data_IF_799610079654
#
_entry.id   IF_799610079654
#
_cell.length_a   1.000
_cell.length_b   1.000
_cell.length_c   1.000
_cell.angle_alpha   90.00
_cell.angle_beta   90.00
_cell.angle_gamma   90.00
#
_symmetry.space_group_name_H-M   'P 1'
#
loop_
_entity.id
_entity.type
_entity.pdbx_description
1 polymer ?
#
# COMPACT_ATOMS: atom_id res chain seq x y z
N UNK A 1 11.06 0.84 35.35
CA UNK A 1 11.18 0.67 33.75
C UNK A 1 10.06 -0.08 33.24
N UNK A 2 9.23 0.86 32.61
CA UNK A 2 8.05 -0.82 32.03
C UNK A 2 8.47 -1.05 30.19
N UNK A 3 8.90 -1.90 30.26
CA UNK A 3 9.25 -2.38 28.90
C UNK A 3 8.44 -2.78 28.28
N UNK A 4 8.10 -2.23 27.51
CA UNK A 4 6.53 -2.30 26.22
C UNK A 4 6.90 -3.79 25.90
N UNK A 5 6.24 -4.70 25.80
CA UNK A 5 6.14 -6.39 25.59
C UNK A 5 5.81 -6.24 23.82
N UNK A 6 6.07 -7.05 22.92
CA UNK A 6 6.38 -6.84 21.79
C UNK A 6 4.98 -7.89 21.61
N UNK A 7 3.98 -7.56 20.08
CA UNK A 7 2.80 -8.90 20.37
C UNK A 7 3.23 -10.23 19.82
N UNK A 8 2.47 -11.09 20.42
CA UNK A 8 3.08 -12.39 20.16
C UNK A 8 3.47 -12.68 18.84
N UNK A 9 2.23 -12.04 17.91
CA UNK A 9 2.56 -12.20 16.59
C UNK A 9 4.44 -11.95 16.04
N UNK A 10 4.46 -11.09 16.52
CA UNK A 10 6.00 -10.60 15.88
C UNK A 10 7.19 -11.40 17.06
N UNK A 11 6.65 -11.41 17.58
CA UNK A 11 7.66 -12.61 18.35
C UNK A 11 7.75 -14.07 17.62
N UNK A 12 6.26 -14.24 17.44
CA UNK A 12 6.31 -15.22 16.94
C UNK A 12 7.06 -15.36 15.53
N UNK A 13 6.62 -14.15 14.47
CA UNK A 13 7.60 -14.03 13.30
C UNK A 13 9.04 -13.99 13.48
N UNK A 14 9.67 -13.29 14.65
CA UNK A 14 11.14 -13.80 14.90
C UNK A 14 11.77 -14.96 15.12
N UNK A 15 11.11 -15.72 16.18
CA UNK A 15 10.97 -16.94 16.15
C UNK A 15 11.02 -17.67 15.09
N UNK A 16 9.82 -17.95 13.75
CA UNK A 16 10.36 -18.41 12.79
C UNK A 16 11.10 -18.24 11.92
N UNK A 17 11.46 -16.54 12.23
CA UNK A 17 13.01 -16.10 11.06
C UNK A 17 14.28 -16.53 11.76
N UNK A 18 14.26 -17.17 12.87
CA UNK A 18 15.62 -17.61 13.52
C UNK A 18 15.25 -19.52 13.50
N UNK A 19 14.64 -19.74 13.36
CA UNK A 19 14.48 -20.91 13.22
C UNK A 19 14.99 -21.31 11.34
N UNK A 20 14.90 -20.16 10.92
CA UNK A 20 15.43 -20.91 9.06
C UNK A 20 16.43 -20.67 8.64
N UNK A 21 16.93 -22.19 8.47
CA UNK A 21 18.08 -22.55 8.07
C UNK A 21 19.32 -21.98 7.13
N UNK A 22 18.82 -20.78 7.09
CA UNK A 22 19.52 -20.22 6.18
C UNK A 22 19.52 -18.51 6.28
N UNK A 23 20.36 -18.10 7.26
CA UNK A 23 20.47 -16.43 6.97
C UNK A 23 21.18 -15.54 6.18
N UNK A 24 20.00 -14.75 5.07
CA UNK A 24 20.62 -14.52 4.16
C UNK A 24 21.06 -12.90 4.35
N UNK A 25 20.11 -12.68 5.67
CA UNK A 25 20.05 -10.98 6.21
C UNK A 25 21.23 -10.00 5.71
N UNK A 26 22.40 -10.48 5.67
CA UNK A 26 24.22 -9.91 5.20
C UNK A 26 23.94 -10.12 3.98
N UNK A 27 23.69 -10.82 3.22
CA UNK A 27 23.87 -11.25 1.39
C UNK A 27 23.87 -10.14 0.36
N UNK A 28 24.69 -9.95 -0.16
CA UNK A 28 24.34 -9.00 -1.18
C UNK A 28 23.73 -9.55 -2.61
N UNK A 29 23.17 -8.12 -3.29
CA UNK A 29 22.03 -8.32 -4.21
C UNK A 29 22.87 -9.69 -5.06
N UNK A 30 24.16 -9.38 -5.47
CA UNK A 30 24.85 -10.17 -6.46
C UNK A 30 24.77 -11.35 -6.23
N UNK A 31 25.25 -11.54 -4.82
CA UNK A 31 25.56 -13.19 -4.00
C UNK A 31 23.63 -14.19 -4.11
N UNK A 32 22.70 -13.05 -3.89
CA UNK A 32 21.20 -13.47 -3.88
C UNK A 32 21.03 -13.91 -5.55
N UNK A 33 21.02 -13.14 -6.54
CA UNK A 33 20.81 -13.19 -7.64
C UNK A 33 21.79 -14.47 -8.38
N UNK A 34 23.48 -14.31 -7.87
CA UNK A 34 23.80 -15.60 -8.48
C UNK A 34 23.31 -16.74 -8.22
N UNK A 35 23.32 -17.22 -6.83
CA UNK A 35 22.81 -18.31 -6.14
C UNK A 35 21.84 -18.70 -6.39
N UNK A 36 20.50 -17.51 -6.68
CA UNK A 36 19.42 -17.92 -7.85
C UNK A 36 19.56 -19.04 -9.47
N UNK A 37 20.28 -18.16 -10.21
CA UNK A 37 20.69 -18.95 -11.36
C UNK A 37 21.84 -19.91 -11.46
N UNK A 38 22.81 -20.30 -10.03
CA UNK A 38 23.73 -21.25 -10.53
C UNK A 38 23.19 -22.69 -9.33
N UNK A 39 22.51 -22.26 -8.21
CA UNK A 39 22.19 -23.33 -7.68
C UNK A 39 21.21 -24.08 -7.91
N UNK A 40 20.99 -25.53 -7.40
CA UNK A 40 19.63 -26.53 -7.35
C UNK A 40 19.42 -26.29 -5.75
N UNK A 41 19.87 -26.05 -5.20
CA UNK A 41 18.91 -26.53 -3.74
C UNK A 41 18.11 -25.90 -3.49
N UNK A 42 16.62 -26.56 -3.39
CA UNK A 42 15.45 -25.93 -3.48
C UNK A 42 15.41 -25.25 -2.18
N UNK A 43 16.05 -25.41 -1.26
CA UNK A 43 15.20 -24.76 0.43
C UNK A 43 16.32 -23.31 0.29
N UNK A 44 17.36 -23.49 0.01
CA UNK A 44 18.34 -22.02 -0.51
C UNK A 44 17.92 -21.35 -1.84
N UNK A 45 17.33 -21.87 -2.32
CA UNK A 45 16.51 -20.90 -3.34
C UNK A 45 15.18 -19.93 -2.30
N UNK A 46 14.26 -20.96 -2.02
CA UNK A 46 13.17 -20.32 -1.24
C UNK A 46 13.80 -19.34 -0.32
N UNK A 47 14.50 -19.16 0.38
CA UNK A 47 15.26 -18.39 1.22
C UNK A 47 15.92 -17.07 0.79
N UNK A 48 16.54 -17.69 -0.48
CA UNK A 48 16.72 -16.47 -1.74
C UNK A 48 16.17 -15.44 -2.10
N UNK A 49 14.49 -16.39 -2.72
CA UNK A 49 13.66 -15.68 -3.03
C UNK A 49 12.54 -14.51 -1.97
N UNK A 50 12.88 -15.46 -0.86
CA UNK A 50 12.05 -15.00 0.55
C UNK A 50 12.77 -13.35 0.82
N UNK A 51 14.40 -13.52 0.81
CA UNK A 51 14.96 -12.52 1.14
C UNK A 51 14.84 -11.09 -0.13
N UNK A 52 14.98 -11.67 -0.93
CA UNK A 52 14.55 -10.81 -1.81
C UNK A 52 13.16 -9.76 -1.75
N UNK A 53 12.19 -10.54 -2.03
CA UNK A 53 11.15 -9.90 -1.60
C UNK A 53 10.82 -9.05 0.08
N UNK A 54 11.50 -9.48 1.08
CA UNK A 54 11.43 -9.15 2.15
C UNK A 54 12.22 -7.52 1.95
N UNK A 55 13.27 -7.72 1.39
CA UNK A 55 13.86 -6.10 0.54
C UNK A 55 13.14 -5.06 -0.31
N UNK A 56 12.90 -5.64 -0.93
CA UNK A 56 11.81 -4.78 -2.04
C UNK A 56 10.79 -4.35 -1.30
N UNK A 57 9.75 -5.41 -0.30
CA UNK A 57 8.85 -4.75 0.56
C UNK A 57 9.49 -3.61 1.44
N UNK A 58 10.43 -3.68 1.99
CA UNK A 58 10.84 -2.83 2.72
C UNK A 58 11.10 -1.49 2.01
N UNK A 59 11.82 -1.25 0.75
CA UNK A 59 12.40 -0.57 -0.08
C UNK A 59 11.12 0.38 -0.82
N UNK A 60 9.85 -0.43 -1.54
CA UNK A 60 8.62 0.35 -1.79
C UNK A 60 8.02 0.81 -0.18
N UNK A 61 7.89 0.49 0.34
CA UNK A 61 7.37 1.30 1.99
C UNK A 61 8.27 2.52 2.08
N UNK A 62 10.04 2.25 2.05
CA UNK A 62 10.98 3.31 1.70
C UNK A 62 10.54 4.42 0.63
N UNK A 63 10.28 4.30 0.04
CA UNK A 63 10.08 4.91 -1.40
C UNK A 63 8.49 5.37 -1.16
N UNK A 64 7.69 5.21 -1.17
CA UNK A 64 6.26 5.45 -0.80
C UNK A 64 6.37 6.91 -0.25
N UNK A 65 7.03 6.26 1.19
CA UNK A 65 7.57 7.43 2.32
C UNK A 65 7.89 8.66 1.73
N UNK A 66 9.08 8.78 0.63
CA UNK A 66 10.22 9.83 0.20
C UNK A 66 9.27 9.99 -0.89
N UNK A 67 8.60 9.55 -1.57
CA UNK A 67 8.54 10.30 -3.03
C UNK A 67 7.20 11.31 -2.97
N UNK A 68 6.98 11.90 -1.79
CA UNK A 68 6.53 12.74 -1.47
C UNK A 68 7.16 14.18 -1.18
N UNK A 69 8.67 13.45 -0.82
CA UNK A 69 9.64 14.87 -0.78
C UNK A 69 10.25 15.11 -1.90
N UNK A 70 10.28 14.09 -2.85
CA UNK A 70 11.20 14.41 -4.38
C UNK A 70 9.98 15.39 -5.24
N UNK A 71 8.92 15.27 -4.95
CA UNK A 71 7.79 15.97 -5.89
C UNK A 71 6.81 16.99 -5.38
N UNK A 72 7.22 17.59 -4.37
CA UNK A 72 6.31 18.52 -3.26
C UNK A 72 7.46 19.94 -2.64
N UNK A 73 9.12 19.33 -3.16
CA UNK A 73 9.88 20.53 -2.46
C UNK A 73 10.77 20.83 -3.02
N UNK A 74 10.71 20.60 -5.24
CA UNK A 74 11.37 21.63 -6.29
C UNK A 74 11.50 22.56 -6.00
N UNK A 75 10.22 23.18 -6.19
CA UNK A 75 9.81 24.56 -6.60
C UNK A 75 9.26 25.67 -5.46
N UNK A 76 9.70 25.23 -4.31
CA UNK A 76 9.74 26.14 -3.32
C UNK A 76 11.20 27.05 -2.86
N UNK A 77 11.70 28.09 -3.69
CA UNK A 77 12.53 28.21 -3.71
C UNK A 77 13.38 29.26 -2.51
N UNK A 78 12.21 29.06 -1.30
CA UNK A 78 12.58 29.87 -0.20
C UNK A 78 11.62 29.39 1.00
N UNK A 79 11.83 29.15 2.48
CA UNK A 79 10.82 28.50 3.37
C UNK A 79 9.84 29.08 3.96
N UNK A 80 8.31 28.58 4.29
CA UNK A 80 7.03 28.57 4.00
C UNK A 80 7.16 30.30 4.98
N UNK A 81 7.96 30.08 6.30
CA UNK A 81 7.62 31.26 6.49
C UNK A 81 8.12 32.91 5.97
N UNK A 82 8.90 33.03 4.75
CA UNK A 82 9.61 33.36 4.09
C UNK A 82 8.34 33.93 3.05
N UNK A 83 7.17 32.83 2.45
CA UNK A 83 6.24 33.48 1.72
C UNK A 83 4.98 33.88 2.39
N UNK A 84 4.88 33.67 3.75
CA UNK A 84 3.90 34.12 4.80
C UNK A 84 4.31 35.52 4.85
N UNK A 85 5.71 36.31 4.96
CA UNK A 85 5.84 37.58 5.36
C UNK A 85 5.64 38.05 3.73
N UNK A 86 6.05 37.27 2.79
CA UNK A 86 5.83 38.05 1.60
C UNK A 86 4.26 38.87 1.11
N UNK A 87 3.41 37.75 2.17
CA UNK A 87 1.87 38.27 1.55
C UNK A 87 1.31 39.26 2.77
N UNK A 88 2.46 39.52 4.07
CA UNK A 88 1.82 41.03 4.50
C UNK A 88 2.46 42.38 4.05
N UNK A 89 1.37 42.69 3.18
CA UNK A 89 1.76 43.85 3.14
C UNK A 89 1.20 45.37 3.82
N UNK A 90 2.61 46.29 4.10
CA UNK A 90 2.63 46.86 4.98
C UNK A 90 2.78 48.47 3.83
N UNK A 91 1.72 49.34 4.49
CA UNK A 91 1.28 50.75 3.99
C UNK A 91 1.58 51.43 5.08
N UNK A 92 2.47 53.08 4.84
CA UNK A 92 2.65 53.93 4.95
C UNK A 92 1.90 55.44 4.77
N UNK A 93 1.13 55.54 6.60
CA UNK A 93 0.42 57.05 5.73
C UNK A 93 1.43 58.01 6.38
N UNK A 94 0.97 59.20 5.86
CA UNK A 94 1.62 60.74 5.86
C UNK A 94 1.88 61.40 7.09
N UNK A 95 1.48 60.44 8.13
CA UNK A 95 1.96 61.42 9.54
C UNK A 95 2.40 60.42 10.68
N UNK A 96 3.63 59.77 10.05
CA UNK A 96 4.43 58.87 11.09
C UNK A 96 4.01 57.74 12.23
N UNK A 97 3.01 57.26 11.91
CA UNK A 97 2.00 56.30 13.03
C UNK A 97 2.58 54.90 11.98
N UNK A 98 2.62 54.12 12.81
CA UNK A 98 3.10 52.62 12.12
C UNK A 98 1.51 51.67 12.65
N UNK A 99 0.52 51.13 12.22
CA UNK A 99 -0.56 50.61 12.41
C UNK A 99 -0.78 49.25 12.05
N UNK A 100 -0.47 47.96 12.56
CA UNK A 100 -0.60 46.56 12.11
C UNK A 100 -2.23 46.31 11.87
N UNK A 101 -2.70 46.26 10.31
CA UNK A 101 -4.21 45.82 9.62
C UNK A 101 -4.03 44.69 9.22
N UNK A 102 -4.84 43.80 9.79
CA UNK A 102 -4.84 42.57 9.26
C UNK A 102 -5.89 42.64 8.21
N UNK A 103 -5.62 42.54 6.90
CA UNK A 103 -6.48 42.90 5.64
C UNK A 103 -6.85 41.11 5.78
N UNK A 104 -7.86 41.00 5.94
CA UNK A 104 -8.99 39.89 5.28
C UNK A 104 -9.24 40.08 3.81
N UNK A 105 -8.67 39.71 2.83
CA UNK A 105 -9.35 40.02 1.56
C UNK A 105 -10.39 38.81 1.21
N UNK A 106 -11.68 39.09 1.11
CA UNK A 106 -12.81 38.61 0.62
C UNK A 106 -12.54 37.79 -0.51
N UNK A 107 -12.40 36.44 -0.73
CA UNK A 107 -12.89 35.75 -1.84
C UNK A 107 -14.39 35.76 -2.42
N UNK A 108 -14.39 36.03 -2.89
CA UNK A 108 -15.90 35.61 -4.23
C UNK A 108 -16.42 34.45 -3.82
N UNK A 109 -17.89 34.45 -3.70
CA UNK A 109 -18.54 33.30 -3.65
C UNK A 109 -18.76 32.98 -5.05
N UNK A 110 -17.99 31.09 -5.02
CA UNK A 110 -18.36 30.39 -6.51
C UNK A 110 -19.02 29.63 -5.66
N UNK A 111 -20.56 29.14 -6.49
CA UNK A 111 -21.20 27.86 -6.73
C UNK A 111 -20.58 26.83 -5.67
N UNK A 112 -22.33 26.42 -4.80
CA UNK A 112 -22.01 25.65 -4.36
C UNK A 112 -21.88 23.85 -4.26
N UNK A 113 -20.74 23.45 -4.23
CA UNK A 113 -19.83 22.29 -4.64
C UNK A 113 -21.17 21.17 -4.47
N UNK A 114 -21.61 20.86 -5.69
CA UNK A 114 -21.97 19.53 -6.27
C UNK A 114 -21.56 18.28 -4.91
N UNK A 115 -22.85 17.94 -4.36
CA UNK A 115 -22.49 16.92 -3.21
C UNK A 115 -21.69 15.87 -3.74
N UNK A 116 -20.00 15.45 -3.86
CA UNK A 116 -19.09 14.84 -4.25
C UNK A 116 -19.43 13.33 -3.28
N UNK A 117 -19.80 12.36 -3.09
CA UNK A 117 -19.24 11.23 -1.98
C UNK A 117 -18.64 11.49 -1.33
N UNK A 118 -18.60 11.93 0.05
CA UNK A 118 -17.70 11.99 0.61
C UNK A 118 -16.23 11.31 0.68
N UNK A 119 -15.46 11.75 0.15
CA UNK A 119 -14.05 11.10 -0.04
C UNK A 119 -13.58 11.53 1.54
N UNK A 120 -13.08 10.16 2.37
CA UNK A 120 -12.64 10.19 3.21
C UNK A 120 -11.66 11.26 3.67
N UNK A 121 -10.96 11.70 4.69
CA UNK A 121 -9.89 12.06 5.10
C UNK A 121 -8.54 11.82 4.61
N UNK A 122 -7.51 11.89 3.58
CA UNK A 122 -6.16 11.65 3.37
C UNK A 122 -5.48 11.63 4.41
N UNK A 123 -5.61 10.93 5.06
CA UNK A 123 -4.99 10.12 6.52
C UNK A 123 -5.58 9.32 7.63
N UNK A 124 -6.39 8.43 7.17
CA UNK A 124 -7.05 7.16 8.24
C UNK A 124 -6.11 6.45 7.54
N UNK A 125 -5.38 5.90 8.94
CA UNK A 125 -3.87 4.84 8.65
C UNK A 125 -4.51 3.84 8.62
N UNK A 126 -6.16 3.42 8.80
CA UNK A 126 -6.08 1.77 8.91
C UNK A 126 -7.98 2.07 7.90
N UNK A 127 -7.50 2.17 6.74
CA UNK A 127 -8.39 1.75 5.96
C UNK A 127 -8.52 0.65 5.04
N UNK A 128 -9.35 -0.65 5.47
CA UNK A 128 -9.60 -1.89 5.17
C UNK A 128 -10.42 -1.61 3.59
N UNK A 129 -9.75 -1.91 2.90
CA UNK A 129 -10.56 -1.62 1.28
C UNK A 129 -10.00 -2.85 0.56
N UNK A 130 -11.71 -3.56 -0.19
CA UNK A 130 -11.61 -4.41 -0.98
C UNK A 130 -11.85 -3.91 -2.42
N UNK A 131 -11.12 -5.30 -3.16
CA UNK A 131 -11.36 -5.04 -4.67
C UNK A 131 -11.97 -6.23 -5.55
N UNK A 132 -12.33 -6.92 -6.70
CA UNK A 132 -12.41 -7.30 -7.89
C UNK A 132 -12.17 -7.07 -9.05
N UNK A 133 -11.33 -7.82 -9.64
CA UNK A 133 -11.17 -7.79 -10.93
C UNK A 133 -11.38 -8.61 -11.98
N UNK A 134 -12.39 -8.82 -12.93
CA UNK A 134 -12.07 -10.08 -13.71
C UNK A 134 -10.78 -9.74 -14.44
N UNK A 135 -10.17 -11.30 -14.77
CA UNK A 135 -9.12 -11.76 -15.89
C UNK A 135 -9.83 -12.53 -16.56
N UNK A 136 -8.95 -13.04 -18.11
CA UNK A 136 -9.34 -13.67 -18.76
C UNK A 136 -7.86 -14.39 -19.03
N UNK A 137 -7.84 -16.04 -18.87
CA UNK A 137 -6.68 -16.63 -18.96
C UNK A 137 -6.38 -16.48 -20.58
N UNK A 138 -4.88 -16.33 -20.74
CA UNK A 138 -3.98 -16.41 -21.95
C UNK A 138 -4.73 -17.88 -22.61
N UNK A 139 -5.22 -18.81 -22.40
CA UNK A 139 -5.27 -19.78 -22.87
C UNK A 139 -7.36 -20.02 -23.40
N UNK A 140 -7.53 -18.88 -22.81
CA UNK A 140 -8.86 -18.80 -23.35
C UNK A 140 -9.47 -17.70 -23.72
N UNK A 141 -8.42 -16.66 -24.64
CA UNK A 141 -8.18 -15.74 -25.45
C UNK A 141 -8.92 -15.49 -26.81
N UNK A 142 -8.70 -16.80 -27.27
CA UNK A 142 -9.26 -17.19 -28.23
C UNK A 142 -10.49 -17.85 -28.22
N UNK A 143 -11.08 -18.54 -27.39
CA UNK A 143 -12.56 -19.16 -27.04
C UNK A 143 -13.98 -18.69 -27.65
N UNK A 144 -13.37 -17.15 -28.12
CA UNK A 144 -14.54 -16.17 -28.44
C UNK A 144 -15.86 -15.95 -27.71
N UNK A 145 -16.93 -16.66 -27.78
CA UNK A 145 -17.81 -16.12 -27.13
C UNK A 145 -17.91 -17.06 -25.76
N UNK A 146 -17.20 -18.06 -25.82
CA UNK A 146 -16.78 -19.29 -24.76
C UNK A 146 -15.96 -18.78 -23.70
N UNK A 147 -15.53 -17.40 -23.52
CA UNK A 147 -14.47 -17.19 -22.42
C UNK A 147 -14.62 -16.86 -21.03
N UNK A 148 -14.39 -18.20 -20.51
CA UNK A 148 -14.54 -18.47 -19.51
C UNK A 148 -13.45 -17.55 -18.25
N UNK A 149 -14.42 -16.30 -17.59
CA UNK A 149 -12.90 -15.18 -17.09
C UNK A 149 -13.32 -15.65 -15.27
N UNK A 150 -11.89 -15.37 -15.46
CA UNK A 150 -11.32 -15.80 -13.60
C UNK A 150 -11.58 -14.31 -12.92
N UNK A 151 -11.71 -14.76 -11.43
CA UNK A 151 -11.62 -13.42 -10.79
C UNK A 151 -10.83 -13.20 -9.80
N UNK A 152 -10.05 -12.03 -9.90
CA UNK A 152 -9.49 -11.68 -9.04
C UNK A 152 -9.75 -10.78 -7.53
N UNK A 153 -9.79 -11.37 -6.56
CA UNK A 153 -10.21 -10.51 -5.28
C UNK A 153 -8.67 -9.84 -4.13
N UNK A 154 -9.15 -8.97 -3.63
CA UNK A 154 -7.91 -8.37 -2.84
C UNK A 154 -8.45 -7.35 -1.77
N UNK A 155 -8.01 -7.72 -0.70
CA UNK A 155 -8.25 -7.12 0.57
C UNK A 155 -6.95 -6.08 0.89
N UNK A 156 -6.67 -4.72 0.99
CA UNK A 156 -5.66 -3.76 0.93
C UNK A 156 -6.13 -3.38 2.86
N UNK A 157 -4.80 -3.55 3.72
CA UNK A 157 -4.76 -2.75 4.68
C UNK A 157 -4.29 -1.78 4.95
N UNK A 158 -4.99 -0.97 4.59
CA UNK A 158 -4.30 0.58 4.09
C UNK A 158 -3.18 0.46 2.98
N UNK A 159 -1.76 0.23 2.56
CA UNK A 159 -1.67 0.87 1.49
C UNK A 159 -1.35 -0.59 0.94
N UNK A 160 -1.12 -1.43 1.29
CA UNK A 160 -0.97 -2.71 1.86
C UNK A 160 -1.53 -3.71 1.36
N UNK A 161 -1.38 -4.73 0.58
CA UNK A 161 -2.41 -6.14 0.28
C UNK A 161 -2.17 -7.08 1.56
N UNK A 162 -3.49 -7.87 2.45
CA UNK A 162 -3.56 -8.25 3.36
C UNK A 162 -3.97 -9.43 3.37
N UNK A 163 -4.89 -10.12 2.16
CA UNK A 163 -5.16 -11.10 1.90
C UNK A 163 -5.37 -11.10 0.06
N UNK A 164 -5.13 -12.03 -0.07
CA UNK A 164 -5.13 -12.19 -1.88
C UNK A 164 -6.51 -13.67 -2.25
N UNK A 165 -7.31 -13.86 -3.40
CA UNK A 165 -7.70 -14.77 -3.50
C UNK A 165 -8.34 -15.15 -4.95
N UNK A 166 -7.52 -15.72 -5.84
CA UNK A 166 -7.93 -15.85 -7.09
C UNK A 166 -9.09 -17.06 -7.75
N UNK A 167 -9.74 -16.51 -8.22
CA UNK A 167 -10.72 -17.72 -8.38
C UNK A 167 -10.80 -17.91 -10.04
N UNK A 168 -10.77 -19.53 -10.51
CA UNK A 168 -10.54 -19.59 -12.22
C UNK A 168 -11.46 -21.33 -12.03
N UNK A 169 -12.26 -20.72 -13.28
CA UNK A 169 -12.99 -21.89 -13.91
C UNK A 169 -12.86 -23.09 -13.50
N UNK A 170 -11.64 -23.40 -14.21
CA UNK A 170 -11.22 -24.49 -14.05
C UNK A 170 -10.07 -24.99 -13.19
N UNK A 171 -9.68 -24.46 -11.94
CA UNK A 171 -8.50 -24.73 -10.94
C UNK A 171 -9.11 -23.99 -9.59
N UNK A 172 -8.53 -25.11 -8.52
CA UNK A 172 -9.48 -24.59 -7.27
C UNK A 172 -8.93 -23.18 -6.76
N UNK A 173 -9.87 -22.71 -6.06
CA UNK A 173 -9.45 -21.44 -5.27
C UNK A 173 -7.87 -21.18 -4.61
N UNK A 174 -7.26 -19.84 -5.46
CA UNK A 174 -5.54 -19.78 -4.67
C UNK A 174 -6.23 -18.67 -3.44
N UNK A 175 -5.91 -19.10 -2.50
CA UNK A 175 -5.95 -18.48 -0.91
C UNK A 175 -4.42 -17.85 -0.89
N UNK A 176 -4.39 -16.44 -0.52
CA UNK A 176 -3.30 -16.31 0.05
C UNK A 176 -2.91 -15.09 0.97
N UNK A 177 -2.24 -15.30 1.81
CA UNK A 177 -2.52 -14.83 3.32
C UNK A 177 -1.10 -13.61 3.07
N UNK A 178 -0.83 -12.56 3.75
CA UNK A 178 0.43 -11.61 3.85
C UNK A 178 0.55 -12.50 4.83
N UNK A 179 2.20 -11.98 5.05
CA UNK A 179 3.11 -13.00 6.04
C UNK A 179 3.46 -14.23 5.55
N UNK A 180 2.69 -14.88 4.85
CA UNK A 180 2.68 -16.51 4.38
C UNK A 180 3.22 -16.69 3.28
N UNK A 181 2.46 -16.11 2.24
CA UNK A 181 2.01 -16.48 0.99
C UNK A 181 2.64 -14.92 0.07
N UNK A 182 3.53 -13.83 0.88
CA UNK A 182 4.44 -12.44 0.07
C UNK A 182 4.66 -12.84 -1.29
N UNK A 183 5.44 -13.83 -1.78
CA UNK A 183 5.71 -14.37 -3.25
C UNK A 183 5.00 -14.84 -3.79
N UNK A 184 3.63 -14.84 -3.73
CA UNK A 184 2.58 -15.05 -4.63
C UNK A 184 1.47 -14.09 -4.41
N UNK A 185 2.04 -12.92 -3.80
CA UNK A 185 0.91 -11.80 -3.74
C UNK A 185 1.67 -10.58 -4.00
N UNK A 186 0.31 -9.53 -4.40
CA UNK A 186 0.46 -8.30 -5.55
C UNK A 186 1.65 -7.65 -4.13
N UNK A 187 2.81 -7.23 -5.28
CA UNK A 187 3.57 -6.47 -4.11
C UNK A 187 3.88 -4.89 -4.46
N UNK A 188 2.30 -4.11 -5.07
CA UNK A 188 2.50 -2.89 -5.37
C UNK A 188 1.30 -2.21 -4.42
N UNK A 189 1.79 -1.29 -4.09
CA UNK A 189 1.16 -0.32 -2.74
C UNK A 189 -0.46 -0.63 -3.41
N UNK A 190 -1.66 -0.12 -2.79
CA UNK A 190 -2.82 0.76 -2.94
C UNK A 190 -2.72 1.61 -4.43
N UNK A 191 -2.30 2.69 -4.32
CA UNK A 191 -1.78 3.68 -5.23
C UNK A 191 -1.39 3.32 -6.48
N UNK A 192 -0.58 2.42 -6.73
CA UNK A 192 0.63 2.30 -7.58
C UNK A 192 -0.09 0.85 -8.58
N UNK A 193 -1.21 0.54 -7.83
CA UNK A 193 -2.36 -0.72 -8.53
C UNK A 193 -2.87 -0.12 -9.38
N UNK A 194 -3.33 1.00 -9.32
CA UNK A 194 -4.14 1.88 -9.84
C UNK A 194 -6.14 1.58 -9.86
N UNK A 195 -6.20 0.32 -8.26
CA UNK A 195 -7.26 -0.23 -8.70
C UNK A 195 -8.29 1.11 -7.88
N UNK A 196 -8.17 1.87 -7.24
CA UNK A 196 -8.59 2.75 -6.68
C UNK A 196 -9.19 3.84 -7.83
N UNK A 197 -8.70 3.89 -8.83
CA UNK A 197 -9.16 4.28 -10.06
C UNK A 197 -9.94 3.88 -11.19
N UNK A 198 -10.43 2.57 -11.24
CA UNK A 198 -11.14 1.21 -11.91
C UNK A 198 -12.32 1.86 -11.33
N UNK A 199 -12.94 1.88 -12.52
CA UNK A 199 -14.92 2.41 -11.73
C UNK A 199 -15.05 0.27 -11.57
N UNK A 200 -16.21 0.47 -10.88
CA UNK A 200 -16.34 -0.58 -10.37
C UNK A 200 -15.52 -2.35 -9.84
N UNK A 201 -14.16 -1.96 -9.63
CA UNK A 201 -13.62 -2.69 -8.89
C UNK A 201 -13.34 -2.64 -7.52
N UNK A 202 -14.06 -1.51 -6.78
CA UNK A 202 -13.89 -1.46 -5.24
C UNK A 202 -15.66 -2.15 -4.94
N UNK A 203 -15.16 -3.63 -3.85
CA UNK A 203 -16.70 -3.95 -3.47
C UNK A 203 -16.44 -3.86 -1.75
N UNK A 204 -17.21 -4.37 -1.07
CA UNK A 204 -18.21 -3.88 -0.09
C UNK A 204 -17.32 -4.99 0.91
N UNK A 205 -16.93 -5.03 1.68
CA UNK A 205 -16.03 -6.00 2.67
C UNK A 205 -17.30 -6.99 3.24
N UNK A 206 -18.45 -6.94 2.75
CA UNK A 206 -18.97 -7.82 3.29
C UNK A 206 -18.98 -8.97 1.80
N UNK A 207 -19.32 -8.36 1.00
CA UNK A 207 -18.82 -9.56 -0.61
C UNK A 207 -17.75 -9.70 -0.40
N UNK A 208 -16.67 -9.66 -0.24
CA UNK A 208 -15.22 -10.05 0.22
C UNK A 208 -15.32 -11.23 0.70
N UNK A 209 -15.72 -11.14 2.02
CA UNK A 209 -15.86 -11.87 3.44
C UNK A 209 -16.70 -13.16 2.71
N UNK A 210 -18.01 -12.65 2.10
CA UNK A 210 -18.44 -14.13 1.96
C UNK A 210 -18.02 -15.03 0.85
N UNK A 211 -17.15 -14.22 -0.25
CA UNK A 211 -16.65 -15.46 -1.08
C UNK A 211 -15.51 -15.93 -0.65
N UNK A 212 -14.07 -15.10 0.42
CA UNK A 212 -13.55 -15.83 1.05
C UNK A 212 -13.61 -16.71 1.91
N UNK A 213 -14.62 -17.02 2.88
CA UNK A 213 -15.06 -17.35 3.62
C UNK A 213 -15.82 -18.81 2.87
N UNK A 214 -16.64 -18.54 1.67
CA UNK A 214 -17.38 -20.27 1.16
C UNK A 214 -16.09 -20.57 -0.12
N UNK A 215 -14.79 -20.39 -0.05
CA UNK A 215 -13.91 -21.14 -0.56
C UNK A 215 -12.89 -21.16 0.65
N UNK A 216 -12.80 -21.92 1.78
CA UNK A 216 -12.07 -22.02 2.98
C UNK A 216 -11.32 -21.23 3.20
N UNK A 217 -11.28 -19.82 3.23
CA UNK A 217 -10.19 -18.42 3.63
C UNK A 217 -10.94 -18.39 5.31
N UNK A 218 -9.39 -18.36 6.12
CA UNK A 218 -9.68 -17.44 7.13
C UNK A 218 -10.03 -16.24 7.57
N UNK A 219 -10.50 -16.46 8.58
CA UNK A 219 -10.54 -14.51 9.47
C UNK A 219 -9.68 -13.71 9.13
N UNK A 220 -9.74 -12.17 8.90
CA UNK A 220 -8.41 -11.62 8.91
C UNK A 220 -8.67 -11.08 10.54
N UNK A 221 -7.08 -11.82 10.84
CA UNK A 221 -6.70 -11.13 11.77
C UNK A 221 -5.72 -9.73 11.77
N UNK A 222 -6.26 -8.67 11.93
CA UNK A 222 -5.67 -7.20 11.40
C UNK A 222 -4.64 -7.08 11.75
N UNK A 223 -3.69 -5.85 11.32
CA UNK A 223 -2.28 -5.81 11.73
C UNK A 223 -2.10 -4.93 12.83
N UNK A 224 -3.21 -4.91 14.21
CA UNK A 224 -3.06 -4.22 15.20
C UNK A 224 -1.40 -4.35 16.07
N UNK A 225 -0.75 -5.69 15.32
CA UNK A 225 0.23 -5.93 16.35
C UNK A 225 1.62 -4.82 15.19
N UNK A 226 1.82 -4.84 14.19
CA UNK A 226 2.72 -4.72 12.99
C UNK A 226 2.92 -2.67 13.85
N UNK A 227 3.75 -2.60 14.68
CA UNK A 227 4.24 -1.24 15.26
C UNK A 227 5.12 -1.30 14.38
N UNK A 228 4.50 -0.28 13.40
CA UNK A 228 5.70 1.06 12.29
C UNK A 228 6.98 1.51 12.80
#
# INVERSE_FOLDING_TARGET
MLKLKRSSMVEKQRLDAANKKYDLSKWKYAELRDTINTSCDLELLEACRSEFHRRLKVYHAWKAKNKKRTTMEENQRAPKSVLDAAYQVTYVTEKGQVCRVVGYIKKAKANPPRVTPKVSPPGSTNSQRYFRIPFVRPSDQHRGEQQQKGWWYAHFDGDWIARQMELHPDKPPILLVAGRDDMQMCELSLDETGLTRKRGAEILEHEYEKEWNRHGGKPYEGSVGRKR
#
